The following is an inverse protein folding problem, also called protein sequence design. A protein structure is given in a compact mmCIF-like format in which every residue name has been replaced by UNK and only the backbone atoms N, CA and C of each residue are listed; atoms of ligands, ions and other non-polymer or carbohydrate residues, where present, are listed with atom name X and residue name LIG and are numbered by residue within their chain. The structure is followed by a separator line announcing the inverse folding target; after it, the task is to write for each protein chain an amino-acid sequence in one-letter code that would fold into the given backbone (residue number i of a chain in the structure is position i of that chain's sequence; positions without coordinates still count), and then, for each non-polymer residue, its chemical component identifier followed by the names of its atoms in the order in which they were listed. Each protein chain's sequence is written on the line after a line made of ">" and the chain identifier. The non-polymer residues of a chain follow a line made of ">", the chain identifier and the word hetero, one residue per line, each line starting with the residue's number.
data_IF_974506985620
#
_entry.id   IF_974506985620
#
_cell.length_a   1.000
_cell.length_b   1.000
_cell.length_c   1.000
_cell.angle_alpha   90.00
_cell.angle_beta   90.00
_cell.angle_gamma   90.00
#
_symmetry.space_group_name_H-M   'P 1'
#
loop_
_entity.id
_entity.type
_entity.pdbx_description
1 polymer ?
#
# COMPACT_ATOMS: atom_id res chain seq x y z
N UNK A 1 -21.64 -31.51 41.79
CA UNK A 1 -21.45 -30.46 40.94
C UNK A 1 -20.84 -29.51 41.53
N UNK A 2 -19.32 -28.17 41.39
CA UNK A 2 -19.46 -27.25 41.43
C UNK A 2 -17.94 -27.21 41.28
N UNK A 3 -18.58 -25.33 40.26
CA UNK A 3 -17.66 -25.08 38.98
C UNK A 3 -16.52 -24.24 39.16
N UNK A 4 -15.17 -24.56 39.07
CA UNK A 4 -13.75 -24.18 38.95
C UNK A 4 -13.85 -22.90 38.03
N UNK A 5 -13.92 -22.08 39.61
CA UNK A 5 -13.28 -20.36 38.97
C UNK A 5 -12.17 -20.30 38.33
N UNK A 6 -11.75 -20.02 37.74
CA UNK A 6 -10.63 -20.03 37.05
C UNK A 6 -10.22 -18.20 37.19
N UNK A 7 -9.63 -17.95 37.94
CA UNK A 7 -9.46 -16.32 38.25
C UNK A 7 -8.74 -15.56 36.88
N UNK A 8 -9.24 -14.33 36.90
CA UNK A 8 -8.68 -13.62 35.52
C UNK A 8 -7.43 -12.80 36.22
N UNK A 9 -6.43 -13.05 35.42
CA UNK A 9 -5.21 -12.55 35.55
C UNK A 9 -5.42 -11.06 35.02
N UNK A 10 -5.12 -9.94 35.66
CA UNK A 10 -5.45 -8.89 35.57
C UNK A 10 -3.77 -8.04 35.22
N UNK A 11 -3.74 -7.60 33.99
CA UNK A 11 -2.24 -6.97 33.69
C UNK A 11 -2.41 -5.82 33.74
N UNK A 12 -1.51 -5.18 34.86
CA UNK A 12 -1.53 -3.78 35.35
C UNK A 12 -0.48 -3.48 34.12
N UNK A 13 -1.42 -2.27 33.32
CA UNK A 13 -0.47 -1.54 32.33
C UNK A 13 0.19 -0.56 33.15
N UNK A 14 1.46 -0.58 33.07
CA UNK A 14 2.27 0.57 33.26
C UNK A 14 1.77 2.09 32.70
N UNK A 15 2.39 3.10 33.39
CA UNK A 15 1.78 4.61 32.38
C UNK A 15 2.98 4.95 31.75
N UNK A 16 3.70 4.13 30.63
CA UNK A 16 4.82 4.70 29.84
C UNK A 16 4.70 6.25 29.74
N UNK A 17 4.89 6.98 30.50
CA UNK A 17 4.91 8.44 29.96
C UNK A 17 6.43 8.65 29.33
N UNK A 18 6.27 8.95 28.23
CA UNK A 18 7.15 9.34 27.39
C UNK A 18 6.55 10.55 25.92
N UNK A 19 7.17 12.10 26.30
CA UNK A 19 7.00 13.12 25.49
C UNK A 19 6.59 12.96 24.26
N UNK A 20 5.75 14.03 24.11
CA UNK A 20 5.42 14.53 23.25
C UNK A 20 6.19 14.80 21.58
N UNK A 21 5.60 14.19 20.52
CA UNK A 21 6.17 14.34 19.14
C UNK A 21 4.95 14.21 18.38
N UNK A 22 3.88 14.91 18.67
CA UNK A 22 2.68 14.76 17.95
C UNK A 22 3.36 14.68 16.32
N UNK A 23 3.61 13.92 15.51
CA UNK A 23 3.84 13.57 14.78
C UNK A 23 2.74 13.53 13.93
N UNK A 24 1.77 14.46 13.10
CA UNK A 24 0.38 14.07 12.86
C UNK A 24 0.45 12.70 11.96
N UNK A 25 -0.67 11.62 12.24
CA UNK A 25 -0.27 10.43 11.35
C UNK A 25 -0.54 11.18 10.04
N UNK A 26 0.50 10.94 9.68
CA UNK A 26 0.74 10.97 7.87
C UNK A 26 -1.78 10.98 7.09
N UNK A 27 -1.45 11.91 6.78
CA UNK A 27 -3.02 11.90 6.22
C UNK A 27 -3.88 11.29 5.23
N UNK A 28 -4.25 9.61 5.77
CA UNK A 28 -4.34 9.01 5.05
C UNK A 28 -5.28 9.52 3.64
N UNK A 29 -4.11 9.51 2.77
CA UNK A 29 -4.94 9.99 1.49
C UNK A 29 -5.63 9.02 1.26
N UNK A 30 -7.12 8.67 1.01
CA UNK A 30 -7.88 7.74 0.37
C UNK A 30 -7.62 7.27 -0.99
N UNK A 31 -6.62 6.16 -1.38
CA UNK A 31 -6.02 5.98 -2.54
C UNK A 31 -7.60 6.47 -3.69
N UNK A 32 -7.33 6.24 -5.09
CA UNK A 32 -7.94 6.82 -5.83
C UNK A 32 -8.42 5.27 -6.10
N UNK A 33 -9.85 4.75 -6.11
CA UNK A 33 -10.67 3.64 -6.30
C UNK A 33 -10.20 3.12 -7.44
N UNK A 34 -9.74 3.55 -8.67
CA UNK A 34 -9.08 3.23 -10.05
C UNK A 34 -7.67 3.25 -9.89
N UNK A 35 -7.26 3.22 -9.10
CA UNK A 35 -5.40 2.65 -9.18
C UNK A 35 -5.68 0.99 -9.08
N UNK A 36 -6.59 0.37 -8.71
CA UNK A 36 -6.71 -1.38 -9.25
C UNK A 36 -7.03 -1.62 -10.27
N UNK A 37 -7.40 -0.69 -10.59
CA UNK A 37 -8.02 -0.35 -12.40
C UNK A 37 -7.10 -0.75 -13.28
N UNK A 38 -6.13 0.48 -13.00
CA UNK A 38 -5.12 0.83 -13.29
C UNK A 38 -3.89 -0.43 -13.71
N UNK A 39 -3.54 -1.17 -12.08
CA UNK A 39 -2.91 -2.33 -12.23
C UNK A 39 -3.33 -3.21 -13.17
N UNK A 40 -5.03 -3.36 -13.19
CA UNK A 40 -5.07 -4.56 -13.73
C UNK A 40 -4.98 -4.41 -15.51
N UNK A 41 -5.17 -3.27 -15.80
CA UNK A 41 -5.25 -3.15 -17.65
C UNK A 41 -3.61 -2.87 -17.81
N UNK A 42 -2.88 -2.55 -16.60
CA UNK A 42 -1.33 -2.73 -16.90
C UNK A 42 -0.79 -4.34 -16.84
N UNK A 43 -1.34 -5.01 -16.31
CA UNK A 43 -0.95 -6.59 -16.37
C UNK A 43 -1.65 -7.28 -17.82
N UNK A 44 -3.10 -6.95 -18.35
CA UNK A 44 -3.52 -7.11 -19.15
C UNK A 44 -2.96 -6.98 -20.34
N UNK A 45 -2.48 -5.44 -20.53
CA UNK A 45 -1.40 -4.87 -21.62
C UNK A 45 -0.20 -5.09 -21.86
N UNK A 46 0.69 -5.32 -20.59
CA UNK A 46 1.93 -6.61 -20.49
C UNK A 46 1.88 -7.90 -21.07
N UNK A 47 0.65 -8.43 -21.07
CA UNK A 47 0.41 -10.00 -21.43
C UNK A 47 0.08 -10.12 -23.12
N UNK A 48 -0.59 -8.83 -23.05
CA UNK A 48 -1.00 -8.50 -24.36
C UNK A 48 0.17 -8.00 -25.81
N UNK A 49 0.88 -7.37 -25.52
CA UNK A 49 2.41 -6.75 -26.26
C UNK A 49 3.11 -7.74 -25.84
N UNK A 50 3.58 -7.49 -27.10
CA UNK A 50 5.17 -8.12 -27.26
C UNK A 50 6.81 -7.41 -27.64
N UNK A 51 6.50 -6.04 -27.21
CA UNK A 51 7.37 -4.39 -27.52
C UNK A 51 6.94 -3.93 -26.22
N UNK A 52 8.03 -2.76 -26.02
CA UNK A 52 7.41 -1.61 -25.02
C UNK A 52 7.80 -2.54 -23.32
N UNK A 53 8.68 -1.45 -22.54
CA UNK A 53 8.56 -1.77 -21.48
C UNK A 53 7.38 -1.20 -20.41
N UNK A 54 7.71 -2.41 -18.85
CA UNK A 54 6.56 -2.07 -18.30
C UNK A 54 6.09 -0.68 -18.11
N UNK A 55 7.26 0.25 -17.71
CA UNK A 55 7.35 1.74 -17.48
C UNK A 55 6.42 2.39 -18.54
N UNK A 56 6.70 2.11 -20.10
CA UNK A 56 6.18 2.93 -21.09
C UNK A 56 4.55 2.51 -21.14
N UNK A 57 4.15 1.02 -20.71
CA UNK A 57 2.99 0.29 -20.91
C UNK A 57 2.34 1.18 -19.50
N UNK A 58 2.52 1.07 -18.35
CA UNK A 58 2.64 1.75 -17.46
C UNK A 58 1.97 3.52 -18.07
N UNK A 59 2.72 3.70 -18.02
CA UNK A 59 2.51 5.58 -18.31
C UNK A 59 1.07 5.53 -19.25
N UNK A 60 1.19 4.60 -20.33
CA UNK A 60 -0.07 5.34 -21.30
C UNK A 60 -1.25 4.55 -20.74
N UNK A 61 -1.33 3.88 -19.87
CA UNK A 61 -2.69 3.54 -18.78
C UNK A 61 -3.23 4.36 -18.11
N UNK A 62 -2.12 4.88 -17.00
CA UNK A 62 -2.37 6.45 -16.49
C UNK A 62 -3.29 7.05 -17.28
N UNK A 63 -2.45 7.84 -18.58
CA UNK A 63 -2.58 8.63 -18.95
C UNK A 63 -4.12 9.03 -20.14
N UNK A 64 -4.26 7.31 -20.36
CA UNK A 64 -5.76 7.12 -20.66
C UNK A 64 -6.81 7.41 -19.26
N UNK A 65 -6.33 6.61 -18.62
CA UNK A 65 -7.41 7.05 -17.32
C UNK A 65 -7.27 8.09 -16.47
N UNK A 66 -6.68 8.99 -17.22
CA UNK A 66 -6.13 10.72 -16.81
C UNK A 66 -6.00 10.34 -15.10
N UNK A 67 -5.12 9.64 -14.52
CA UNK A 67 -4.45 9.23 -13.42
C UNK A 67 -3.41 10.01 -13.38
N UNK A 68 -2.80 11.15 -11.96
CA UNK A 68 -1.35 10.96 -12.14
C UNK A 68 -0.93 9.62 -11.77
N UNK A 69 0.86 9.94 -12.47
CA UNK A 69 1.69 9.10 -12.47
C UNK A 69 2.75 9.07 -10.93
N UNK A 70 2.19 10.54 -10.76
CA UNK A 70 3.36 10.44 -9.28
C UNK A 70 2.58 10.16 -8.46
N UNK A 71 1.19 10.27 -8.25
CA UNK A 71 0.32 10.23 -6.70
C UNK A 71 0.41 8.42 -7.27
N UNK A 72 0.17 7.69 -8.12
CA UNK A 72 0.25 6.13 -8.61
C UNK A 72 1.40 5.70 -7.86
N UNK A 73 2.72 6.28 -7.84
CA UNK A 73 3.77 5.63 -7.90
C UNK A 73 3.75 5.95 -6.17
N UNK A 74 3.73 6.96 -5.40
CA UNK A 74 3.85 7.01 -4.27
C UNK A 74 2.30 5.91 -3.66
N UNK A 75 1.17 5.87 -4.19
CA UNK A 75 0.41 4.84 -3.78
C UNK A 75 1.28 3.46 -3.69
N UNK A 76 1.86 3.30 -4.44
CA UNK A 76 2.33 1.71 -5.06
C UNK A 76 3.59 1.61 -3.85
N UNK A 77 4.23 2.51 -3.52
CA UNK A 77 5.49 2.18 -2.25
C UNK A 77 4.76 2.09 -1.16
N UNK A 78 3.66 2.40 -0.92
CA UNK A 78 2.53 2.79 0.60
C UNK A 78 2.17 1.19 0.36
N UNK A 79 2.03 0.70 -0.60
CA UNK A 79 1.36 -0.88 -0.87
C UNK A 79 2.58 -1.90 -0.46
N UNK A 80 3.67 -1.23 -0.42
CA UNK A 80 4.95 -2.43 -0.31
C UNK A 80 5.19 -3.76 -0.60
N UNK A 81 4.53 -3.87 -2.03
CA UNK A 81 4.82 -5.07 -3.06
C UNK A 81 5.30 -5.11 -4.11
N UNK A 82 4.47 -3.83 -4.65
CA UNK A 82 5.10 -3.97 -6.57
C UNK A 82 6.02 -2.51 -6.71
N UNK A 83 6.68 -1.99 -5.75
CA UNK A 83 8.30 -1.18 -6.02
C UNK A 83 9.02 -2.63 -6.05
N UNK A 84 8.96 -3.31 -5.44
CA UNK A 84 9.66 -4.70 -5.50
C UNK A 84 9.72 -5.31 -6.92
N UNK A 85 8.04 -5.49 -7.06
CA UNK A 85 7.89 -6.53 -8.63
C UNK A 85 8.23 -5.43 -9.52
N UNK A 86 8.36 -3.80 -9.95
CA UNK A 86 8.70 -3.27 -10.78
C UNK A 86 10.45 -2.82 -10.29
N UNK A 87 11.16 -3.56 -9.98
CA UNK A 87 12.31 -3.32 -10.13
C UNK A 87 13.03 -2.61 -9.01
N UNK A 88 12.52 -2.00 -8.55
CA UNK A 88 13.11 -1.09 -7.44
C UNK A 88 13.93 -2.00 -5.80
N UNK A 89 14.53 -3.30 -6.31
CA UNK A 89 14.78 -4.19 -5.14
C UNK A 89 16.73 -3.86 -5.51
N UNK A 90 17.58 -3.19 -5.76
CA UNK A 90 18.64 -3.18 -5.86
C UNK A 90 19.69 -2.24 -5.40
N UNK A 91 20.16 -2.27 -4.01
CA UNK A 91 21.08 -2.41 -3.15
C UNK A 91 20.88 -2.51 -1.38
#
# INVERSE_FOLDING_TARGET
>A
MNRRQRAKTVIELEPRRATSTETSPPRAVEPDPLYGVALLKTALELKRRKDGTPEEILRGVLARMRLSEDEFRAWLSQQGGLARLLGGGGT
#
